data_IF_346961744230
#
_entry.id   IF_346961744230
#
_cell.length_a   1.000
_cell.length_b   1.000
_cell.length_c   1.000
_cell.angle_alpha   90.00
_cell.angle_beta   90.00
_cell.angle_gamma   90.00
#
_symmetry.space_group_name_H-M   'P 1'
#
loop_
_entity.id
_entity.type
_entity.pdbx_description
1 polymer ?
#
# COMPACT_ATOMS: atom_id res chain seq x y z
N UNK A 1 -68.82 -0.38 -19.09
CA UNK A 1 -67.45 -1.37 -17.71
C UNK A 1 -66.07 -1.13 -18.76
N UNK A 2 -65.30 0.07 -18.37
CA UNK A 2 -64.10 0.60 -18.93
C UNK A 2 -62.94 1.30 -17.89
N UNK A 3 -63.37 1.05 -16.56
CA UNK A 3 -62.98 1.50 -15.35
C UNK A 3 -61.75 0.61 -14.70
N UNK A 4 -61.09 -0.60 -15.52
CA UNK A 4 -60.27 -1.41 -14.81
C UNK A 4 -58.83 -0.98 -15.70
N UNK A 5 -58.84 -0.89 -16.99
CA UNK A 5 -57.70 -0.26 -17.56
C UNK A 5 -56.85 1.06 -17.09
N UNK A 6 -57.29 1.79 -16.93
CA UNK A 6 -56.81 3.60 -16.39
C UNK A 6 -55.94 2.78 -15.35
N UNK A 7 -56.91 2.41 -14.41
CA UNK A 7 -55.82 2.22 -12.83
C UNK A 7 -54.82 1.31 -13.23
N UNK A 8 -54.50 0.26 -14.00
CA UNK A 8 -53.67 -0.62 -14.37
C UNK A 8 -52.24 0.00 -15.16
N UNK A 9 -52.80 0.92 -16.13
CA UNK A 9 -51.60 2.06 -16.52
C UNK A 9 -51.33 2.86 -15.23
N UNK A 10 -52.23 3.53 -14.54
CA UNK A 10 -51.77 4.22 -13.40
C UNK A 10 -50.63 3.73 -12.35
N UNK A 11 -50.91 2.35 -12.48
CA UNK A 11 -49.70 1.79 -11.54
C UNK A 11 -48.17 1.74 -12.00
N UNK A 12 -48.50 1.15 -13.54
CA UNK A 12 -46.83 0.93 -13.86
C UNK A 12 -46.49 1.95 -14.29
N UNK A 13 -47.68 3.62 -14.80
CA UNK A 13 -46.27 4.77 -14.90
C UNK A 13 -45.94 5.08 -12.78
N UNK A 14 -46.87 4.75 -12.11
CA UNK A 14 -45.78 4.92 -11.01
C UNK A 14 -45.17 3.99 -10.78
N UNK A 15 -44.90 2.84 -10.71
CA UNK A 15 -43.67 1.73 -10.65
C UNK A 15 -42.34 2.57 -11.71
N UNK A 16 -42.64 2.38 -12.79
CA UNK A 16 -41.50 3.00 -13.86
C UNK A 16 -41.05 4.35 -13.09
N UNK A 17 -42.22 5.64 -12.79
CA UNK A 17 -41.62 6.48 -11.89
C UNK A 17 -40.79 6.37 -11.09
N UNK A 18 -41.11 5.65 -9.88
CA UNK A 18 -40.33 4.77 -8.98
C UNK A 18 -39.03 4.41 -9.13
N UNK A 19 -38.81 3.60 -9.92
CA UNK A 19 -37.82 2.95 -10.95
C UNK A 19 -36.98 4.03 -10.83
N UNK A 20 -37.43 4.82 -12.01
CA UNK A 20 -36.51 5.53 -12.49
C UNK A 20 -36.19 6.85 -11.16
N UNK A 21 -36.53 7.45 -10.53
CA UNK A 21 -36.36 7.89 -9.50
C UNK A 21 -35.50 7.73 -8.63
N UNK A 22 -35.53 5.96 -8.29
CA UNK A 22 -34.56 5.76 -7.25
C UNK A 22 -33.68 5.28 -7.89
N UNK A 23 -33.12 5.26 -9.24
CA UNK A 23 -31.76 5.22 -10.06
C UNK A 23 -31.29 6.37 -10.07
N UNK A 24 -32.13 7.56 -10.88
CA UNK A 24 -31.73 9.15 -10.41
C UNK A 24 -30.92 9.42 -9.15
N UNK A 25 -31.61 9.12 -7.98
CA UNK A 25 -30.85 9.64 -6.42
C UNK A 25 -29.61 8.97 -6.79
N UNK A 26 -29.51 6.92 -6.89
CA UNK A 26 -28.31 6.65 -6.50
C UNK A 26 -27.40 7.14 -7.61
N UNK A 27 -27.37 7.62 -8.78
CA UNK A 27 -26.36 7.93 -9.79
C UNK A 27 -25.88 9.44 -8.63
N UNK A 28 -26.67 10.28 -8.56
CA UNK A 28 -26.31 11.69 -7.73
C UNK A 28 -26.32 11.31 -6.23
N UNK A 29 -25.95 9.99 -5.61
CA UNK A 29 -25.71 9.89 -4.26
C UNK A 29 -24.55 10.71 -3.79
N UNK A 30 -24.38 11.80 -3.21
CA UNK A 30 -23.09 12.63 -2.43
C UNK A 30 -22.34 12.12 -2.15
N UNK A 31 -20.87 11.76 -2.37
CA UNK A 31 -19.95 11.35 -1.38
C UNK A 31 -20.07 11.46 -0.31
N UNK A 32 -19.83 13.22 0.35
CA UNK A 32 -20.47 13.46 1.68
C UNK A 32 -21.50 12.85 2.30
N UNK A 33 -22.55 12.36 1.99
CA UNK A 33 -23.69 11.74 2.65
C UNK A 33 -22.84 10.51 2.90
N UNK A 34 -22.71 9.63 1.97
CA UNK A 34 -22.03 8.30 2.09
C UNK A 34 -21.51 8.05 3.01
N UNK A 35 -20.08 8.88 3.17
CA UNK A 35 -19.44 9.11 4.19
C UNK A 35 -19.54 9.16 5.51
N UNK A 36 -20.38 10.45 6.02
CA UNK A 36 -21.62 10.63 7.44
C UNK A 36 -22.04 9.20 7.84
N UNK A 37 -22.65 8.65 6.53
CA UNK A 37 -23.41 7.35 7.55
C UNK A 37 -22.49 6.16 7.45
N UNK A 38 -20.68 6.09 6.53
CA UNK A 38 -20.81 5.07 6.51
C UNK A 38 -19.83 4.53 8.05
N UNK A 39 -19.46 3.34 8.64
CA UNK A 39 -18.93 2.79 9.95
C UNK A 39 -17.34 3.79 9.91
N UNK A 40 -17.53 4.64 10.96
CA UNK A 40 -16.44 5.36 11.52
C UNK A 40 -15.19 4.18 12.00
N UNK A 41 -14.30 4.57 11.04
CA UNK A 41 -12.71 3.98 11.26
C UNK A 41 -12.33 4.77 12.35
N UNK A 42 -11.84 4.64 13.51
CA UNK A 42 -11.67 5.11 14.70
C UNK A 42 -9.70 5.84 14.47
N UNK A 43 -10.13 6.97 14.30
CA UNK A 43 -8.52 8.04 14.14
C UNK A 43 -8.67 8.51 12.56
N UNK A 44 -9.55 7.90 11.74
CA UNK A 44 -9.90 8.41 10.15
C UNK A 44 -10.30 10.18 10.43
N UNK A 45 -9.73 10.55 9.53
CA UNK A 45 -10.20 11.53 9.17
C UNK A 45 -10.16 11.87 8.23
N UNK A 46 -11.60 12.29 7.13
CA UNK A 46 -11.81 12.69 5.31
C UNK A 46 -12.19 13.84 5.41
N UNK A 47 -11.41 14.58 4.69
CA UNK A 47 -11.76 16.59 4.75
C UNK A 47 -12.02 16.71 3.10
N UNK A 48 -13.10 17.82 3.00
CA UNK A 48 -13.22 18.38 1.31
C UNK A 48 -13.60 17.51 0.45
N UNK A 49 -14.47 16.75 0.59
CA UNK A 49 -15.53 15.63 -0.41
C UNK A 49 -16.09 16.27 -1.26
N UNK A 50 -15.52 15.57 -2.23
CA UNK A 50 -16.96 16.32 -3.07
C UNK A 50 -17.25 15.18 -4.46
N UNK A 51 -18.07 15.57 -5.48
CA UNK A 51 -18.46 14.93 -6.22
C UNK A 51 -19.52 13.46 -5.60
N UNK A 52 -19.73 12.81 -6.10
CA UNK A 52 -20.54 11.40 -6.27
C UNK A 52 -19.84 9.95 -5.50
N UNK A 53 -20.74 9.16 -5.09
CA UNK A 53 -19.79 7.81 -4.79
C UNK A 53 -19.37 6.95 -5.89
N UNK A 54 -19.62 7.47 -7.19
CA UNK A 54 -19.19 7.14 -8.15
C UNK A 54 -17.66 7.43 -8.55
N UNK A 55 -17.96 8.97 -8.76
CA UNK A 55 -16.75 9.74 -9.17
C UNK A 55 -16.16 11.32 -8.29
N UNK A 56 -15.54 11.15 -7.32
CA UNK A 56 -15.25 11.78 -6.27
C UNK A 56 -13.91 11.87 -6.02
N UNK A 57 -13.58 13.25 -5.25
CA UNK A 57 -12.65 13.14 -4.70
C UNK A 57 -12.58 13.72 -2.72
N UNK A 58 -11.51 12.98 -1.82
CA UNK A 58 -10.99 14.14 -0.93
C UNK A 58 -9.60 14.90 -1.18
N UNK A 59 -10.02 16.24 -0.48
CA UNK A 59 -8.85 16.71 -0.44
C UNK A 59 -7.29 16.58 0.51
N UNK A 60 -7.92 16.15 1.71
CA UNK A 60 -6.94 15.18 2.44
C UNK A 60 -7.77 14.03 3.38
N UNK A 61 -6.66 13.38 3.68
CA UNK A 61 -7.36 11.70 4.37
C UNK A 61 -6.07 11.57 5.34
N UNK A 62 -6.22 11.93 6.60
CA UNK A 62 -5.61 11.29 7.48
C UNK A 62 -5.65 10.29 8.46
N UNK A 63 -4.77 9.46 8.81
CA UNK A 63 -5.13 8.21 10.03
C UNK A 63 -4.60 8.67 10.97
N UNK A 64 -4.76 8.28 12.22
CA UNK A 64 -3.46 8.50 13.57
C UNK A 64 -2.65 9.53 13.46
N UNK A 65 -2.95 10.97 12.80
CA UNK A 65 -2.72 12.30 12.54
C UNK A 65 -1.30 11.95 11.58
N UNK A 66 -1.16 10.91 11.04
CA UNK A 66 -0.71 11.10 9.61
C UNK A 66 -1.23 11.33 8.31
N UNK A 67 -0.86 12.37 7.56
CA UNK A 67 -1.64 12.93 6.25
C UNK A 67 -1.32 12.14 4.91
N UNK A 68 -1.76 11.78 4.52
CA UNK A 68 -1.54 10.45 3.30
C UNK A 68 -2.28 11.45 2.30
N UNK A 69 -2.94 12.64 2.06
CA UNK A 69 -2.94 13.48 0.85
C UNK A 69 -4.07 13.59 0.53
N UNK A 70 -4.75 14.20 -0.76
CA UNK A 70 -5.85 13.88 -1.15
C UNK A 70 -6.09 12.24 -2.24
N UNK A 71 -7.35 11.97 -2.42
CA UNK A 71 -7.34 11.04 -3.18
C UNK A 71 -8.33 11.34 -3.79
N UNK A 72 -8.56 10.33 -5.22
CA UNK A 72 -9.53 10.18 -5.91
C UNK A 72 -9.94 8.96 -6.37
N UNK A 73 -11.33 8.64 -6.47
CA UNK A 73 -11.88 7.77 -6.96
C UNK A 73 -12.87 7.90 -8.38
N UNK A 74 -12.46 6.78 -8.97
CA UNK A 74 -14.09 6.60 -10.22
C UNK A 74 -14.08 5.08 -10.44
N UNK A 75 -15.75 5.14 -9.96
CA UNK A 75 -16.23 3.37 -9.84
C UNK A 75 -16.20 2.82 -11.23
N UNK A 76 -16.05 1.69 -11.64
CA UNK A 76 -15.54 0.97 -12.58
C UNK A 76 -17.18 0.11 -12.78
N UNK A 77 -17.88 0.86 -13.46
CA UNK A 77 -19.22 -0.27 -13.99
C UNK A 77 -19.45 -1.27 -14.74
N UNK A 78 -17.92 -1.39 -15.36
CA UNK A 78 -17.74 -2.48 -16.05
C UNK A 78 -17.72 -4.18 -15.16
N UNK A 79 -16.82 -3.66 -14.19
CA UNK A 79 -16.61 -4.81 -13.37
C UNK A 79 -17.89 -5.24 -12.76
N UNK A 80 -18.70 -4.57 -12.44
CA UNK A 80 -20.46 -5.22 -11.74
C UNK A 80 -20.89 -6.31 -12.44
N UNK A 81 -20.57 -6.71 -13.95
CA UNK A 81 -21.06 -7.59 -14.89
C UNK A 81 -20.36 -8.91 -14.51
N UNK A 82 -18.80 -8.43 -14.24
CA UNK A 82 -17.94 -9.68 -13.38
C UNK A 82 -18.32 -10.24 -11.78
N UNK A 83 -19.44 -9.11 -10.93
CA UNK A 83 -19.50 -9.75 -9.88
C UNK A 83 -18.77 -8.70 -9.06
N UNK A 84 -18.37 -7.47 -9.33
CA UNK A 84 -16.96 -6.52 -8.37
C UNK A 84 -17.66 -5.37 -8.38
N UNK A 85 -17.60 -4.63 -7.21
CA UNK A 85 -17.75 -3.45 -6.94
C UNK A 85 -15.91 -2.70 -7.09
N UNK A 86 -15.75 -2.02 -8.21
CA UNK A 86 -14.44 -1.62 -8.05
C UNK A 86 -14.25 -0.56 -8.58
N UNK A 87 -13.19 0.41 -7.80
CA UNK A 87 -12.57 1.94 -7.43
C UNK A 87 -11.37 1.85 -8.16
N UNK A 88 -11.83 2.58 -9.25
CA UNK A 88 -10.00 3.12 -9.60
C UNK A 88 -9.50 4.03 -9.06
N UNK A 89 -8.37 4.14 -7.64
CA UNK A 89 -8.35 5.17 -6.69
C UNK A 89 -6.73 5.98 -7.84
N UNK A 90 -6.39 7.03 -7.20
CA UNK A 90 -5.00 7.72 -6.64
C UNK A 90 -5.36 8.69 -5.69
N UNK A 91 -4.09 8.44 -5.37
CA UNK A 91 -3.73 8.93 -3.95
C UNK A 91 -2.73 9.57 -3.66
N UNK A 92 -2.61 10.35 -2.76
CA UNK A 92 -1.05 10.75 -1.96
C UNK A 92 -0.56 12.31 -2.69
N UNK A 93 -1.28 13.00 -2.54
CA UNK A 93 -0.88 14.63 -3.38
C UNK A 93 -0.78 15.27 -1.86
N UNK A 94 -0.07 16.34 -1.70
CA UNK A 94 0.29 16.54 -0.90
C UNK A 94 0.18 15.89 1.16
N UNK A 95 0.51 14.58 0.60
CA UNK A 95 1.05 13.87 1.80
C UNK A 95 2.36 14.29 2.46
N UNK A 96 2.21 14.24 3.72
CA UNK A 96 3.18 14.18 5.45
C UNK A 96 4.84 13.66 4.54
N UNK A 97 4.71 12.11 4.29
CA UNK A 97 5.23 11.25 3.37
C UNK A 97 5.64 11.37 1.91
N UNK A 98 5.35 12.05 1.22
CA UNK A 98 5.48 12.58 -0.33
C UNK A 98 5.25 11.08 -1.06
N UNK A 99 4.08 10.51 -0.33
CA UNK A 99 3.42 9.47 -0.92
C UNK A 99 2.53 9.88 -2.22
N UNK A 100 3.02 9.00 -3.22
CA UNK A 100 1.98 8.81 -4.07
C UNK A 100 1.67 7.38 -4.71
N UNK A 101 0.90 7.31 -5.27
CA UNK A 101 0.08 5.92 -5.80
C UNK A 101 -1.52 6.22 -6.52
N UNK A 102 -1.46 4.72 -7.04
CA UNK A 102 -2.54 4.35 -7.88
C UNK A 102 -2.94 2.56 -8.12
N UNK A 103 -4.34 2.67 -8.20
CA UNK A 103 -4.37 1.18 -8.83
C UNK A 103 -6.07 1.31 -8.88
N UNK A 104 -6.62 -0.11 -8.09
CA UNK A 104 -7.88 -0.54 -8.39
C UNK A 104 -7.85 -0.89 -6.78
N UNK A 105 -8.80 -0.67 -6.28
CA UNK A 105 -9.44 -1.48 -5.00
C UNK A 105 -11.00 -1.64 -4.84
N UNK A 106 -11.20 -2.93 -4.88
CA UNK A 106 -12.96 -2.83 -4.76
C UNK A 106 -13.32 -4.48 -3.97
N UNK A 107 -14.41 -4.56 -4.04
CA UNK A 107 -14.91 -5.62 -3.12
C UNK A 107 -15.47 -6.71 -4.23
N UNK A 108 -15.76 -8.30 -3.96
CA UNK A 108 -16.26 -9.31 -5.02
C UNK A 108 -16.85 -10.37 -3.53
N UNK A 109 -16.95 -11.01 -3.93
CA UNK A 109 -18.06 -12.56 -3.00
C UNK A 109 -16.81 -12.95 -2.25
N UNK A 110 -15.49 -12.94 -2.46
CA UNK A 110 -14.06 -12.87 -1.57
C UNK A 110 -13.76 -12.20 -0.67
N UNK A 111 -14.22 -11.14 -0.45
CA UNK A 111 -14.47 -9.84 0.21
C UNK A 111 -13.41 -8.89 -0.76
N UNK A 112 -12.87 -7.82 -0.06
CA UNK A 112 -12.53 -6.42 -0.15
C UNK A 112 -11.09 -7.02 -0.77
N UNK A 113 -10.39 -6.39 -1.72
CA UNK A 113 -9.84 -6.77 -2.90
C UNK A 113 -8.62 -5.60 -3.01
N UNK A 114 -7.62 -5.40 -3.51
CA UNK A 114 -6.48 -4.59 -4.19
C UNK A 114 -6.11 -5.36 -5.57
N UNK A 115 -5.76 -4.36 -6.99
CA UNK A 115 -4.93 -4.87 -8.04
C UNK A 115 -4.49 -4.02 -8.66
N UNK A 116 -2.87 -4.07 -9.17
CA UNK A 116 -2.42 -3.05 -9.76
C UNK A 116 -2.48 -2.02 -8.78
N UNK A 117 -1.94 -2.10 -7.85
CA UNK A 117 -2.17 -0.58 -6.61
C UNK A 117 -0.44 -0.54 -7.19
N UNK A 118 -0.06 0.70 -7.00
CA UNK A 118 1.68 1.05 -6.97
C UNK A 118 0.91 2.27 -5.92
N UNK A 119 2.34 2.15 -5.31
CA UNK A 119 2.61 3.54 -4.16
C UNK A 119 3.92 3.47 -4.16
N UNK A 120 4.45 4.90 -4.21
CA UNK A 120 5.80 4.99 -4.05
C UNK A 120 5.86 6.25 -3.10
N UNK A 121 7.32 6.61 -2.51
CA UNK A 121 7.49 7.55 -1.46
C UNK A 121 8.99 7.27 -1.60
N UNK A 122 10.10 8.53 -1.41
CA UNK A 122 11.37 8.96 -0.95
C UNK A 122 11.95 8.05 0.05
N UNK A 123 13.11 7.78 -0.10
CA UNK A 123 13.37 6.76 0.83
C UNK A 123 13.93 7.18 2.26
N UNK A 124 14.32 8.66 2.21
CA UNK A 124 14.17 9.24 3.41
C UNK A 124 13.02 9.72 4.37
N UNK A 125 11.88 9.54 3.65
CA UNK A 125 10.51 9.83 4.40
C UNK A 125 10.07 8.36 5.02
N UNK A 126 10.43 7.32 4.55
CA UNK A 126 10.60 6.18 5.32
C UNK A 126 11.07 6.00 5.94
N UNK A 127 12.29 6.49 6.35
CA UNK A 127 13.61 6.68 7.42
C UNK A 127 12.80 6.79 8.68
N UNK A 128 11.51 8.03 8.21
CA UNK A 128 10.94 9.13 9.62
C UNK A 128 10.19 8.18 10.41
N UNK A 129 9.74 6.96 9.75
CA UNK A 129 8.64 5.81 10.75
C UNK A 129 9.55 4.63 10.86
N UNK A 130 10.78 4.58 10.71
CA UNK A 130 11.67 3.29 11.02
C UNK A 130 12.38 3.64 12.96
N UNK A 131 12.12 2.45 13.34
CA UNK A 131 12.64 2.85 15.27
C UNK A 131 14.05 3.16 14.84
N UNK A 132 14.58 4.18 16.09
CA UNK A 132 15.59 5.09 15.78
C UNK A 132 16.85 4.35 15.93
N UNK A 133 17.77 4.28 14.60
CA UNK A 133 18.68 3.78 14.66
C UNK A 133 20.00 4.51 15.15
N UNK A 134 20.91 4.10 15.87
CA UNK A 134 21.61 4.44 16.65
C UNK A 134 22.66 5.60 16.06
N UNK A 135 22.90 5.46 14.37
CA UNK A 135 23.61 5.77 13.44
C UNK A 135 23.22 7.13 12.42
N UNK A 136 23.39 8.11 12.61
CA UNK A 136 22.54 8.65 11.20
C UNK A 136 23.14 8.57 10.19
N UNK A 137 22.25 8.27 10.04
CA UNK A 137 21.64 7.64 8.12
C UNK A 137 21.04 8.31 7.36
N UNK A 138 20.97 8.47 6.48
CA UNK A 138 20.20 9.32 5.42
C UNK A 138 19.84 8.40 4.27
N UNK A 139 19.02 7.48 4.19
CA UNK A 139 18.27 6.47 3.24
C UNK A 139 18.00 7.32 1.48
N UNK A 140 18.89 7.20 1.02
CA UNK A 140 18.55 8.52 -0.64
C UNK A 140 17.55 7.29 -1.27
N UNK A 141 17.09 7.39 -2.56
CA UNK A 141 16.66 7.52 -3.92
C UNK A 141 14.80 6.79 -3.54
N UNK A 142 14.27 6.21 -4.19
CA UNK A 142 12.41 6.40 -4.41
C UNK A 142 12.09 4.71 -3.86
N UNK A 143 11.37 4.70 -3.21
CA UNK A 143 10.70 3.30 -2.91
C UNK A 143 9.78 3.16 -3.43
N UNK A 144 9.46 2.26 -4.14
CA UNK A 144 7.57 1.63 -4.86
C UNK A 144 7.35 0.44 -4.29
N UNK A 145 6.46 0.07 -3.73
CA UNK A 145 5.54 -1.03 -3.74
C UNK A 145 4.63 -0.92 -4.45
N UNK A 146 4.73 -2.20 -5.69
CA UNK A 146 3.61 -2.37 -6.67
C UNK A 146 2.93 -3.56 -6.16
N UNK A 147 1.59 -4.09 -5.88
CA UNK A 147 0.57 -4.76 -6.08
C UNK A 147 0.25 -5.38 -6.60
N UNK A 148 0.29 -6.13 -7.03
CA UNK A 148 -0.32 -7.46 -8.86
C UNK A 148 -1.79 -7.88 -8.32
N UNK A 149 -1.98 -8.39 -6.96
CA UNK A 149 -2.87 -8.74 -6.56
C UNK A 149 -3.13 -8.97 -4.94
N UNK A 150 -3.97 -8.32 -4.47
CA UNK A 150 -3.94 -9.10 -2.54
C UNK A 150 -5.77 -9.07 -2.94
N UNK A 151 -5.87 -10.26 -2.10
CA UNK A 151 -7.15 -10.70 -1.27
C UNK A 151 -6.95 -10.34 0.33
N UNK A 152 -7.91 -9.23 0.50
CA UNK A 152 -8.20 -9.40 1.83
C UNK A 152 -8.56 -11.00 2.99
N UNK A 153 -7.79 -11.16 3.94
CA UNK A 153 -7.90 -12.26 4.84
C UNK A 153 -8.30 -11.44 6.24
N UNK A 154 -8.27 -12.26 7.37
CA UNK A 154 -8.18 -12.17 8.57
C UNK A 154 -6.89 -12.88 9.11
N UNK A 155 -5.98 -12.22 9.61
CA UNK A 155 -6.02 -10.25 10.18
C UNK A 155 -5.18 -10.14 9.02
N UNK A 156 -4.62 -9.94 7.88
CA UNK A 156 -4.29 -9.05 6.56
C UNK A 156 -4.85 -9.44 5.41
N UNK A 157 -4.35 -10.85 5.12
CA UNK A 157 -4.32 -11.07 3.57
C UNK A 157 -4.46 -12.74 3.53
N UNK A 158 -5.89 -13.18 2.11
CA UNK A 158 -5.97 -14.35 2.31
C UNK A 158 -4.93 -14.90 1.18
N UNK A 159 -4.22 -14.08 0.10
CA UNK A 159 -3.91 -14.12 -0.76
C UNK A 159 -3.14 -13.16 -1.52
N UNK A 160 -1.99 -12.83 -1.65
CA UNK A 160 -1.48 -11.57 -2.38
C UNK A 160 -0.17 -11.53 -2.95
N UNK A 161 0.79 -10.83 -3.92
CA UNK A 161 1.86 -11.01 -4.99
C UNK A 161 1.83 -9.50 -5.16
N UNK A 162 3.03 -9.10 -5.00
CA UNK A 162 3.91 -7.75 -5.32
C UNK A 162 4.92 -7.95 -5.42
N UNK A 163 5.82 -6.83 -5.44
CA UNK A 163 7.44 -6.50 -5.52
C UNK A 163 7.19 -4.98 -4.86
N UNK A 164 8.29 -4.66 -4.09
CA UNK A 164 9.07 -3.62 -3.48
C UNK A 164 10.40 -3.33 -4.15
N UNK A 165 10.63 -2.34 -4.58
CA UNK A 165 11.85 -1.58 -5.65
C UNK A 165 11.67 -0.50 -4.67
N UNK A 166 13.38 -0.51 -4.32
CA UNK A 166 14.06 0.99 -3.73
C UNK A 166 15.42 0.99 -5.09
N UNK A 167 14.60 2.34 -5.74
CA UNK A 167 15.48 2.07 -7.07
C UNK A 167 16.10 3.36 -6.60
N UNK A 168 17.85 3.96 -7.47
CA UNK A 168 18.76 4.71 -6.24
C UNK A 168 19.05 4.47 -5.51
N UNK A 169 18.65 3.10 -4.65
CA UNK A 169 19.16 2.72 -3.38
C UNK A 169 20.78 3.03 -2.74
N UNK A 170 20.81 3.83 -1.98
CA UNK A 170 22.04 4.20 -1.20
C UNK A 170 21.40 5.06 0.36
N UNK A 171 22.68 4.78 1.10
CA UNK A 171 22.48 5.49 2.21
C UNK A 171 24.00 6.63 2.65
N UNK A 172 23.80 7.29 3.33
CA UNK A 172 24.58 8.60 2.93
C UNK A 172 25.11 8.64 5.05
N UNK A 173 25.97 8.79 4.95
CA UNK A 173 26.63 8.32 6.32
C UNK A 173 27.60 9.75 6.77
N UNK A 174 28.07 9.88 8.12
CA UNK A 174 29.34 10.67 8.18
C UNK A 174 30.64 10.20 8.01
N UNK A 175 30.52 8.85 7.62
CA UNK A 175 31.42 7.99 7.48
C UNK A 175 31.49 7.78 5.74
N UNK A 176 30.85 7.90 4.75
CA UNK A 176 30.91 8.06 3.43
C UNK A 176 29.43 7.60 3.08
N UNK A 177 28.96 7.86 1.37
CA UNK A 177 28.05 6.79 0.92
C UNK A 177 27.98 5.55 0.33
N UNK A 178 27.53 4.50 0.39
CA UNK A 178 26.97 3.52 0.31
C UNK A 178 25.86 3.60 -1.29
N UNK A 179 26.23 2.75 -2.16
CA UNK A 179 25.14 2.61 -2.98
C UNK A 179 24.92 0.83 -3.60
N UNK A 180 23.63 0.74 -3.49
CA UNK A 180 23.07 -0.55 -3.45
C UNK A 180 22.60 -0.94 -4.56
N UNK A 181 22.73 -0.14 -5.40
CA UNK A 181 21.98 -0.19 -6.79
C UNK A 181 20.37 -0.34 -6.81
N UNK A 182 20.11 -0.64 -7.69
CA UNK A 182 18.43 -1.11 -7.57
C UNK A 182 17.94 -2.26 -6.31
N UNK A 183 17.20 -2.02 -5.23
CA UNK A 183 17.15 -3.43 -4.43
C UNK A 183 15.77 -3.93 -4.94
N UNK A 184 15.53 -5.00 -5.28
CA UNK A 184 14.15 -5.60 -5.37
C UNK A 184 13.63 -6.66 -4.84
N UNK A 185 12.74 -6.66 -3.81
CA UNK A 185 12.32 -7.66 -3.07
C UNK A 185 10.46 -7.89 -3.82
N UNK A 186 10.64 -9.40 -4.01
CA UNK A 186 8.87 -10.29 -3.92
C UNK A 186 8.55 -10.07 -2.59
N UNK A 187 7.48 -9.49 -2.93
CA UNK A 187 6.37 -9.50 -1.79
C UNK A 187 4.85 -10.78 -1.97
N UNK A 188 5.07 -11.40 -0.71
CA UNK A 188 3.47 -12.61 -1.06
C UNK A 188 2.88 -12.54 -0.14
N UNK A 189 1.59 -12.69 -0.20
CA UNK A 189 0.74 -13.16 1.30
C UNK A 189 0.53 -14.49 0.87
N UNK A 190 0.17 -15.34 1.90
CA UNK A 190 -0.24 -16.70 1.59
C UNK A 190 -1.02 -17.06 2.82
N UNK A 191 -2.27 -17.57 3.04
CA UNK A 191 -2.83 -18.05 4.55
C UNK A 191 -2.43 -16.79 5.99
N UNK A 192 -2.59 -15.81 5.53
CA UNK A 192 -2.50 -14.68 6.37
C UNK A 192 -0.69 -14.53 6.34
N UNK A 193 0.17 -14.82 6.00
CA UNK A 193 1.49 -15.09 6.34
C UNK A 193 1.73 -13.85 5.38
N UNK A 194 2.30 -12.82 5.71
CA UNK A 194 3.41 -11.93 4.48
C UNK A 194 4.87 -12.60 4.29
N UNK A 195 5.06 -12.27 3.43
CA UNK A 195 6.85 -12.67 3.54
C UNK A 195 7.21 -11.73 2.21
N UNK A 196 8.32 -11.40 2.47
CA UNK A 196 8.87 -11.01 1.45
C UNK A 196 10.96 -11.02 1.17
N UNK A 197 11.25 -11.29 0.35
CA UNK A 197 13.03 -11.64 -0.29
C UNK A 197 13.16 -10.83 -1.14
N UNK A 198 14.11 -10.34 -0.70
CA UNK A 198 14.87 -9.46 -2.04
C UNK A 198 16.83 -9.72 -1.92
N UNK A 199 17.28 -9.34 -2.87
CA UNK A 199 18.83 -9.12 -2.69
C UNK A 199 19.35 -8.17 -3.72
N UNK A 200 20.36 -7.74 -3.37
CA UNK A 200 21.13 -6.62 -4.34
C UNK A 200 22.40 -6.91 -4.32
N UNK A 201 22.99 -6.37 -5.44
CA UNK A 201 24.81 -6.68 -5.04
C UNK A 201 24.91 -5.46 -6.12
N UNK A 202 26.09 -4.64 -6.19
CA UNK A 202 26.89 -3.60 -6.52
C UNK A 202 28.37 -4.01 -6.14
N UNK A 203 29.21 -3.26 -6.61
CA UNK A 203 30.76 -3.74 -6.68
C UNK A 203 31.49 -2.98 -5.09
N UNK A 204 30.28 -2.05 -4.48
CA UNK A 204 30.25 -1.94 -3.23
C UNK A 204 29.81 -2.70 -1.94
N UNK A 205 28.55 -3.32 -2.37
CA UNK A 205 27.92 -4.55 -1.09
C UNK A 205 26.91 -5.55 -1.75
N UNK A 206 27.21 -6.29 -1.59
CA UNK A 206 25.93 -7.63 -2.13
C UNK A 206 25.41 -8.20 -0.55
N UNK A 207 24.14 -8.21 -0.59
CA UNK A 207 23.30 -8.33 0.61
C UNK A 207 21.82 -9.10 -0.06
N UNK A 208 21.25 -10.00 0.54
CA UNK A 208 20.30 -11.17 0.34
C UNK A 208 19.41 -10.74 1.70
N UNK A 209 17.91 -10.47 2.39
CA UNK A 209 17.17 -10.55 3.00
C UNK A 209 16.09 -11.05 2.99
N UNK A 210 15.10 -12.40 3.93
CA UNK A 210 14.09 -12.45 3.77
C UNK A 210 13.18 -11.94 5.04
N UNK A 211 11.84 -11.33 5.07
CA UNK A 211 10.75 -11.50 6.24
C UNK A 211 9.96 -11.96 6.55
N UNK A 212 9.35 -12.11 7.39
CA UNK A 212 7.99 -12.39 7.39
C UNK A 212 7.81 -12.49 8.74
N UNK A 213 6.00 -12.10 8.22
CA UNK A 213 5.13 -12.19 9.15
C UNK A 213 3.56 -12.85 9.56
N UNK A 214 3.46 -13.57 10.43
CA UNK A 214 2.56 -14.68 10.66
C UNK A 214 1.32 -14.13 11.26
N UNK A 215 0.03 -15.15 11.11
CA UNK A 215 -1.07 -14.92 12.12
C UNK A 215 -1.10 -13.97 13.35
N UNK A 216 -0.14 -14.94 14.05
CA UNK A 216 -0.15 -14.33 15.45
C UNK A 216 1.08 -12.85 15.73
N UNK A 217 1.05 -12.20 14.67
CA UNK A 217 2.00 -11.33 14.54
C UNK A 217 3.54 -11.39 15.22
N UNK A 218 3.65 -12.42 14.56
CA UNK A 218 5.33 -12.46 15.19
C UNK A 218 5.52 -12.15 14.08
N UNK A 219 7.06 -11.61 13.64
CA UNK A 219 7.99 -11.40 12.63
C UNK A 219 9.52 -11.87 12.78
N UNK A 220 9.47 -12.18 11.55
CA UNK A 220 11.69 -13.07 11.83
C UNK A 220 11.95 -12.34 10.43
N UNK A 221 12.98 -12.14 10.65
CA UNK A 221 13.85 -11.72 9.62
C UNK A 221 15.53 -12.11 9.72
N UNK A 222 16.00 -12.65 8.63
CA UNK A 222 17.54 -12.84 8.58
C UNK A 222 17.87 -12.01 6.99
N UNK A 223 18.71 -11.78 7.39
CA UNK A 223 19.58 -10.93 6.31
C UNK A 223 21.05 -11.38 6.45
N UNK A 224 22.48 -11.10 4.96
CA UNK A 224 23.42 -11.04 5.12
C UNK A 224 23.91 -10.29 4.39
N UNK A 225 24.76 -9.10 4.62
CA UNK A 225 25.37 -8.38 3.73
C UNK A 225 26.60 -8.89 3.73
N UNK A 226 27.56 -8.56 2.47
CA UNK A 226 29.02 -8.65 1.90
C UNK A 226 29.91 -7.49 1.97
N UNK A 227 30.51 -7.04 2.03
CA UNK A 227 31.46 -5.62 1.60
C UNK A 227 31.94 -6.38 0.42
N UNK A 228 31.60 -5.21 -0.58
CA UNK A 228 32.34 -5.37 -2.49
C UNK A 228 33.68 -4.56 -2.20
N UNK A 229 34.41 -4.95 -2.88
CA UNK A 229 35.43 -4.39 -3.58
C UNK A 229 35.85 -2.48 -3.50
N UNK A 230 34.85 -2.10 -3.46
CA UNK A 230 34.78 -0.41 -3.66
C UNK A 230 34.21 0.06 -2.02
N UNK A 231 34.46 -1.31 -1.43
CA UNK A 231 33.20 -0.57 0.14
C UNK A 231 34.42 0.55 0.76
N UNK A 232 33.60 1.13 0.68
CA UNK A 232 34.17 2.67 1.80
C UNK A 232 35.03 2.32 2.88
N UNK A 233 36.43 2.55 2.81
CA UNK A 233 37.64 2.34 3.58
C UNK A 233 36.79 2.55 5.12
N UNK A 234 36.50 3.78 5.50
CA UNK A 234 36.35 4.76 6.15
C UNK A 234 35.47 3.95 6.97
N UNK A 235 34.42 3.14 6.39
CA UNK A 235 33.03 2.37 6.92
C UNK A 235 34.04 0.77 7.22
N UNK A 236 34.96 0.27 6.55
CA UNK A 236 35.46 -1.04 6.80
C UNK A 236 35.99 -1.42 8.75
N UNK A 237 36.45 -0.32 8.99
CA UNK A 237 36.58 -0.03 10.38
C UNK A 237 36.10 -0.59 11.49
N UNK A 238 34.47 0.07 10.93
CA UNK A 238 33.55 -0.26 11.70
C UNK A 238 32.90 -1.29 11.71
N UNK A 239 32.93 -2.20 10.76
CA UNK A 239 32.85 -3.82 10.41
C UNK A 239 33.05 -4.84 11.42
N UNK A 240 34.27 -4.42 12.02
CA UNK A 240 34.38 -5.28 13.03
C UNK A 240 33.67 -5.28 14.51
N UNK A 241 32.82 -3.92 14.50
CA UNK A 241 31.47 -4.18 16.05
C UNK A 241 30.37 -4.98 15.26
N UNK A 242 30.21 -5.72 14.42
CA UNK A 242 29.24 -6.36 13.85
C UNK A 242 29.46 -7.79 14.05
N UNK A 243 31.30 -8.33 14.16
CA UNK A 243 31.45 -9.24 14.94
C UNK A 243 32.35 -9.92 13.85
N UNK A 244 32.74 -11.26 13.37
CA UNK A 244 33.11 -11.82 12.53
C UNK A 244 32.60 -12.15 10.66
N UNK A 245 32.79 -11.54 9.80
CA UNK A 245 32.28 -12.53 8.97
C UNK A 245 32.16 -14.41 8.77
N UNK A 246 31.61 -14.76 8.34
CA UNK A 246 31.30 -15.85 7.95
C UNK A 246 32.33 -16.54 6.93
N UNK A 247 32.75 -18.00 6.77
CA UNK A 247 33.93 -18.25 5.41
C UNK A 247 33.83 -17.81 4.65
N UNK A 248 32.55 -16.96 3.99
CA UNK A 248 32.21 -16.80 2.76
C UNK A 248 32.63 -15.15 3.00
N UNK A 249 33.06 -14.89 3.86
CA UNK A 249 32.85 -13.00 4.48
C UNK A 249 31.70 -12.23 4.05
N UNK A 250 30.41 -12.93 4.77
CA UNK A 250 28.84 -12.27 5.14
C UNK A 250 28.65 -12.19 6.65
N UNK A 251 28.03 -11.26 6.66
CA UNK A 251 28.18 -10.53 7.75
C UNK A 251 26.56 -10.98 8.35
N UNK A 252 26.37 -11.76 9.15
CA UNK A 252 24.73 -12.69 8.98
C UNK A 252 24.30 -11.95 10.35
N UNK A 253 22.65 -11.45 10.23
CA UNK A 253 21.69 -11.00 10.91
C UNK A 253 20.19 -11.54 10.83
N UNK A 254 19.87 -12.02 12.17
CA UNK A 254 18.59 -12.82 12.57
C UNK A 254 18.02 -11.77 13.66
N UNK A 255 17.04 -11.28 13.14
CA UNK A 255 15.84 -10.75 13.96
C UNK A 255 14.64 -11.37 14.01
N UNK A 256 13.80 -11.31 15.34
CA UNK A 256 12.77 -11.80 15.65
C UNK A 256 11.95 -10.99 16.73
N UNK A 257 10.52 -10.99 16.53
CA UNK A 257 9.87 -10.44 17.25
C UNK A 257 8.10 -10.37 17.45
N UNK A 258 7.61 -10.00 18.16
CA UNK A 258 6.13 -9.99 17.91
C UNK A 258 5.39 -8.29 17.92
N UNK A 259 4.59 -8.19 17.23
CA UNK A 259 3.95 -6.89 16.46
C UNK A 259 3.28 -6.62 17.99
#
# INVERSE_FOLDING_TARGET
MKRGSSLKYGLLFSAIFIVFFSVSLLLHLPASFALKHALKVRGLQIDGVQGSIWQGSASNIAWQRVNYGSVQWDFQFSQLFKGKAELAVRFGRDSDMNLRGKGYVGYSMNGAYAQNLVASLPAEDVMKYVPNIPVPITAVGQVELTIKHLQQGQPWCQAGEGTLTWSGAGADTPLGSLDFGPVIADVTCQDNTIAAKGAQKTVQVESEFEASLTPNRRYATSAWFKPGAEFPQAMQNQLRWLGKPDNQGKYQFTYQGRL
#
